data_IF_664795712143
#
_entry.id   IF_664795712143
#
_cell.length_a   1.000
_cell.length_b   1.000
_cell.length_c   1.000
_cell.angle_alpha   90.00
_cell.angle_beta   90.00
_cell.angle_gamma   90.00
#
_symmetry.space_group_name_H-M   'P 1'
#
loop_
_entity.id
_entity.type
_entity.pdbx_description
1 polymer ?
#
# COMPACT_ATOMS: atom_id res chain seq x y z
N UNK A 1 -15.06 15.50 -19.29
CA UNK A 1 -15.31 14.35 -18.23
C UNK A 1 -14.07 14.64 -16.98
N UNK A 2 -14.68 14.22 -15.76
CA UNK A 2 -13.87 14.42 -14.40
C UNK A 2 -12.79 13.27 -14.88
N UNK A 3 -11.22 13.90 -15.04
CA UNK A 3 -9.82 12.65 -15.06
C UNK A 3 -10.47 11.95 -13.46
N UNK A 4 -10.31 10.53 -14.47
CA UNK A 4 -10.34 9.50 -13.34
C UNK A 4 -8.97 9.91 -12.27
N UNK A 5 -9.48 9.58 -10.66
CA UNK A 5 -8.25 9.92 -10.13
C UNK A 5 -7.10 9.01 -9.77
N UNK A 6 -6.54 9.43 -10.00
CA UNK A 6 -5.10 8.60 -9.91
C UNK A 6 -4.56 8.48 -8.84
N UNK A 7 -4.36 7.12 -8.30
CA UNK A 7 -3.75 6.70 -7.13
C UNK A 7 -2.39 5.80 -7.33
N UNK A 8 -1.70 6.02 -6.74
CA UNK A 8 -0.06 5.39 -6.66
C UNK A 8 -0.45 4.44 -4.93
N UNK A 9 0.05 2.81 -5.69
CA UNK A 9 0.05 2.32 -4.35
C UNK A 9 1.18 2.09 -4.03
N UNK A 10 1.71 2.50 -2.49
CA UNK A 10 3.31 1.76 -1.91
C UNK A 10 3.23 0.85 -1.32
N UNK A 11 4.16 0.00 -1.45
CA UNK A 11 4.43 -1.34 -0.79
C UNK A 11 5.87 -1.60 0.02
N UNK A 12 6.42 -1.52 0.69
CA UNK A 12 7.67 -1.40 1.47
C UNK A 12 7.65 -3.14 2.21
N UNK A 13 8.79 -3.75 1.10
CA UNK A 13 9.23 -4.69 1.86
C UNK A 13 10.19 -5.22 2.56
N UNK A 14 10.22 -5.67 3.19
CA UNK A 14 11.22 -6.33 3.92
C UNK A 14 11.29 -7.51 4.53
N UNK A 15 11.90 -8.78 4.24
CA UNK A 15 11.85 -10.60 4.54
C UNK A 15 10.48 -10.92 4.77
N UNK A 16 9.30 -9.95 3.95
CA UNK A 16 8.17 -10.33 3.79
C UNK A 16 7.32 -12.24 3.02
N UNK A 17 8.77 -12.81 2.38
CA UNK A 17 8.35 -13.81 1.99
C UNK A 17 7.04 -14.13 1.32
N UNK A 18 6.71 -15.07 0.93
CA UNK A 18 5.30 -15.41 -0.02
C UNK A 18 4.09 -14.09 0.25
N UNK A 19 4.02 -13.96 1.54
CA UNK A 19 3.13 -12.51 2.04
C UNK A 19 3.58 -11.75 0.64
N UNK A 20 4.43 -10.65 0.39
CA UNK A 20 4.62 -10.01 -0.77
C UNK A 20 3.44 -10.26 -1.77
N UNK A 21 4.24 -12.04 -2.29
CA UNK A 21 3.43 -11.73 -3.50
C UNK A 21 1.61 -11.60 -3.35
N UNK A 22 1.27 -12.40 -2.41
CA UNK A 22 -0.14 -12.41 -2.09
C UNK A 22 -0.82 -11.05 -2.20
N UNK A 23 0.29 -10.00 -1.41
CA UNK A 23 -0.33 -8.64 -1.25
C UNK A 23 -0.78 -8.27 -2.74
N UNK A 24 0.46 -8.03 -3.42
CA UNK A 24 0.67 -7.44 -5.18
C UNK A 24 -0.30 -9.06 -5.74
N UNK A 25 -0.79 -9.96 -5.41
CA UNK A 25 -2.04 -10.05 -6.32
C UNK A 25 -3.33 -9.73 -6.21
N UNK A 26 -3.54 -9.18 -4.90
CA UNK A 26 -5.03 -8.36 -4.65
C UNK A 26 -5.18 -7.26 -5.37
N UNK A 27 -3.57 -6.69 -5.50
CA UNK A 27 -3.86 -5.14 -6.04
C UNK A 27 -3.91 -5.17 -7.19
N UNK A 28 -3.35 -6.60 -8.00
CA UNK A 28 -4.22 -6.65 -9.51
C UNK A 28 -5.08 -7.42 -9.68
N UNK A 29 -5.76 -7.47 -9.11
CA UNK A 29 -7.68 -8.01 -8.88
C UNK A 29 -8.48 -6.91 -8.39
N UNK A 30 -7.75 -5.78 -8.31
CA UNK A 30 -8.68 -4.59 -7.66
C UNK A 30 -9.74 -4.25 -8.51
N UNK A 31 -11.24 -4.06 -8.60
CA UNK A 31 -12.29 -3.49 -9.07
C UNK A 31 -11.44 -2.09 -9.67
N UNK A 32 -11.14 -0.93 -9.29
CA UNK A 32 -10.61 0.07 -9.56
C UNK A 32 -8.72 -0.21 -9.48
N UNK A 33 -8.33 0.24 -10.83
CA UNK A 33 -6.91 -0.30 -10.92
C UNK A 33 -5.97 0.56 -10.34
N UNK A 34 -5.10 0.30 -9.49
CA UNK A 34 -4.37 1.54 -9.12
C UNK A 34 -3.47 2.09 -11.05
N UNK A 35 -3.23 3.22 -10.07
CA UNK A 35 -2.39 4.34 -11.54
C UNK A 35 -1.10 3.56 -11.39
N UNK A 36 -0.95 2.96 -10.51
CA UNK A 36 0.90 2.93 -10.19
C UNK A 36 1.28 1.72 -9.05
N UNK A 37 1.56 1.04 -8.69
CA UNK A 37 2.54 0.24 -7.42
C UNK A 37 3.93 0.29 -7.62
N UNK A 38 4.44 0.55 -6.72
CA UNK A 38 5.61 0.60 -5.98
C UNK A 38 5.85 0.30 -5.20
N UNK A 39 6.80 -0.87 -5.42
CA UNK A 39 7.83 -1.53 -4.30
C UNK A 39 8.61 -1.53 -3.96
N UNK A 40 8.77 -0.69 -2.82
CA UNK A 40 10.48 -0.52 -2.19
C UNK A 40 10.80 -1.66 -1.34
N UNK A 41 11.63 -2.68 -2.28
CA UNK A 41 12.46 -3.68 -1.75
C UNK A 41 13.84 -2.97 -0.48
N UNK A 42 13.55 -2.70 0.70
CA UNK A 42 14.37 -2.75 1.75
C UNK A 42 15.33 -3.18 2.35
N UNK A 43 16.12 -3.59 1.60
CA UNK A 43 17.56 -4.69 1.24
C UNK A 43 17.22 -6.11 2.05
N UNK A 44 15.76 -6.69 1.60
CA UNK A 44 15.63 -7.80 2.08
C UNK A 44 16.45 -8.89 1.18
N UNK A 45 16.92 -10.06 2.05
CA UNK A 45 17.58 -11.33 2.55
C UNK A 45 17.13 -12.42 1.64
N UNK A 46 15.96 -12.41 1.96
CA UNK A 46 14.76 -13.37 1.78
C UNK A 46 14.24 -13.41 0.25
N UNK A 47 14.02 -14.51 -0.64
CA UNK A 47 13.72 -14.74 -1.85
C UNK A 47 12.32 -13.75 -2.03
N UNK A 48 11.85 -13.09 -1.20
CA UNK A 48 10.39 -12.02 -1.72
C UNK A 48 9.94 -11.71 -3.06
N UNK A 49 11.73 -10.83 -3.46
CA UNK A 49 11.57 -10.34 -4.26
C UNK A 49 12.15 -11.08 -5.94
N UNK A 50 13.13 -12.05 -5.32
CA UNK A 50 13.34 -13.16 -6.79
C UNK A 50 11.78 -13.96 -6.97
N UNK A 51 11.42 -14.63 -6.27
CA UNK A 51 10.10 -15.21 -6.66
C UNK A 51 8.60 -14.44 -7.17
N UNK A 52 8.76 -12.94 -7.28
CA UNK A 52 8.36 -12.48 -8.40
C UNK A 52 8.30 -12.57 -9.17
N UNK A 53 6.78 -13.15 -10.25
CA UNK A 53 6.79 -13.67 -11.34
C UNK A 53 6.69 -12.54 -12.57
N UNK A 54 6.91 -13.41 -13.54
CA UNK A 54 6.71 -11.95 -15.10
C UNK A 54 5.18 -11.38 -14.68
N UNK A 55 4.22 -11.86 -14.26
CA UNK A 55 2.68 -11.24 -13.59
C UNK A 55 2.84 -9.69 -13.24
N UNK A 56 4.35 -9.49 -12.60
CA UNK A 56 4.20 -8.23 -11.70
C UNK A 56 5.09 -7.50 -12.81
N UNK A 57 5.52 -7.65 -13.53
CA UNK A 57 6.51 -6.72 -14.42
C UNK A 57 6.18 -5.55 -14.95
N UNK A 58 4.93 -5.46 -14.76
CA UNK A 58 4.19 -3.86 -14.45
C UNK A 58 4.57 -2.73 -13.34
N UNK A 59 5.00 -3.58 -12.24
CA UNK A 59 4.66 -3.22 -10.87
C UNK A 59 6.05 -2.89 -11.03
N UNK A 60 6.48 -1.70 -10.12
CA UNK A 60 7.30 -0.58 -10.50
C UNK A 60 8.56 -1.10 -8.88
N UNK A 61 9.40 -2.03 -8.98
CA UNK A 61 10.46 -2.26 -8.01
C UNK A 61 11.84 -1.90 -7.79
N UNK A 62 11.84 -0.75 -6.46
CA UNK A 62 13.01 0.04 -5.85
C UNK A 62 13.66 -1.32 -5.09
N UNK A 63 14.66 -1.34 -5.23
CA UNK A 63 16.28 -1.97 -4.42
C UNK A 63 16.96 -1.30 -3.69
N UNK A 64 16.66 -1.34 -2.25
CA UNK A 64 17.65 -0.98 -1.59
C UNK A 64 19.00 -1.41 -1.34
N UNK A 65 20.10 -1.04 -1.24
CA UNK A 65 21.39 -1.76 -0.85
C UNK A 65 21.69 -1.94 0.51
N UNK A 66 20.62 -1.04 1.37
CA UNK A 66 20.62 -1.24 3.08
C UNK A 66 19.66 -0.99 3.42
N UNK A 67 18.96 -1.72 4.67
CA UNK A 67 17.67 -1.30 5.33
C UNK A 67 17.65 0.56 6.13
N UNK A 68 17.20 0.94 5.27
CA UNK A 68 17.08 2.31 5.73
C UNK A 68 15.63 2.90 7.09
N UNK A 69 14.73 1.67 7.18
CA UNK A 69 13.72 1.85 7.71
C UNK A 69 12.32 2.26 7.58
N UNK A 70 11.19 2.23 7.65
CA UNK A 70 9.61 1.91 6.90
C UNK A 70 9.72 3.19 6.45
N UNK A 71 9.77 4.71 7.64
CA UNK A 71 9.47 6.06 6.76
C UNK A 71 10.56 6.44 5.46
N UNK A 72 11.57 5.97 5.77
CA UNK A 72 12.20 6.58 4.25
C UNK A 72 12.28 5.68 3.20
N UNK A 73 11.67 4.54 3.83
CA UNK A 73 11.53 3.52 2.21
C UNK A 73 10.06 4.20 1.72
N UNK A 74 9.15 4.14 2.65
CA UNK A 74 7.84 5.35 2.16
C UNK A 74 8.19 6.32 1.37
N UNK A 75 8.79 7.37 2.00
CA UNK A 75 8.70 8.90 1.59
C UNK A 75 10.01 9.01 0.51
N UNK A 76 10.66 7.63 -0.22
CA UNK A 76 11.40 7.33 -1.17
C UNK A 76 10.27 7.00 -2.46
N UNK A 77 9.41 6.15 -2.08
CA UNK A 77 8.13 5.77 -3.03
C UNK A 77 7.24 7.05 -3.46
N UNK A 78 6.75 7.69 -2.50
CA UNK A 78 5.86 8.91 -2.44
C UNK A 78 6.83 9.78 -3.40
N UNK A 79 8.43 10.39 -3.46
CA UNK A 79 8.73 11.13 -4.44
C UNK A 79 8.83 10.65 -5.84
N UNK A 80 8.83 9.20 -5.86
CA UNK A 80 8.45 8.82 -7.56
C UNK A 80 6.94 8.24 -7.69
N UNK A 81 6.23 8.73 -6.58
CA UNK A 81 4.78 8.80 -7.23
C UNK A 81 3.84 10.21 -7.29
N UNK A 82 4.91 11.22 -7.71
CA UNK A 82 4.74 12.82 -7.88
C UNK A 82 3.85 12.93 -8.91
N UNK A 83 3.48 11.91 -9.46
CA UNK A 83 2.21 12.07 -10.71
C UNK A 83 0.61 11.68 -10.19
N UNK A 84 0.71 11.43 -8.86
CA UNK A 84 -0.71 10.79 -8.98
C UNK A 84 -1.04 11.76 -8.02
N UNK A 85 -2.51 11.72 -7.46
CA UNK A 85 -3.71 12.58 -6.81
C UNK A 85 -3.48 12.21 -5.35
N UNK A 86 -3.63 10.70 -5.21
CA UNK A 86 -3.27 10.11 -3.98
C UNK A 86 -2.40 9.20 -4.10
N UNK A 87 -2.02 8.93 -2.46
CA UNK A 87 -0.96 8.01 -2.21
C UNK A 87 -1.84 6.81 -1.33
N UNK A 88 -1.60 5.38 -1.58
CA UNK A 88 -2.25 4.37 -0.69
C UNK A 88 -0.92 3.55 0.13
N UNK A 89 -0.76 3.28 1.02
CA UNK A 89 0.34 2.76 1.74
C UNK A 89 -0.60 1.65 1.93
N UNK A 90 -0.04 0.01 2.10
CA UNK A 90 -0.19 -1.14 2.16
C UNK A 90 1.05 -1.91 2.67
N UNK A 91 0.64 -2.55 3.85
CA UNK A 91 2.07 -2.95 4.14
C UNK A 91 1.90 -4.91 3.28
N UNK A 92 3.47 -4.92 2.99
CA UNK A 92 3.50 -6.53 2.71
C UNK A 92 2.69 -7.52 2.93
N UNK A 93 2.17 -7.77 4.59
CA UNK A 93 1.57 -8.56 4.73
C UNK A 93 -0.14 -8.32 5.22
N UNK A 94 -0.88 -7.49 4.45
CA UNK A 94 -1.78 -6.53 4.29
C UNK A 94 -2.61 -7.35 2.98
N UNK A 95 -4.07 -7.93 3.13
CA UNK A 95 -4.43 -8.31 2.18
C UNK A 95 -5.65 -7.14 1.55
N UNK A 96 -5.45 -6.15 0.43
CA UNK A 96 -6.58 -5.36 0.40
C UNK A 96 -8.01 -6.59 -0.29
N UNK A 97 -9.30 -5.81 0.01
CA UNK A 97 -10.18 -6.10 -0.51
C UNK A 97 -10.24 -6.21 -2.02
N UNK A 98 -11.30 -6.83 -2.65
CA UNK A 98 -11.28 -6.78 -4.36
C UNK A 98 -11.35 -5.20 -4.35
N UNK A 99 -12.58 -4.68 -3.94
CA UNK A 99 -12.88 -3.03 -4.03
C UNK A 99 -12.00 -2.18 -2.92
N UNK A 100 -11.40 -2.31 -2.62
CA UNK A 100 -10.41 -1.54 -1.82
C UNK A 100 -9.94 0.36 -2.18
N UNK A 101 -9.49 0.20 -3.44
CA UNK A 101 -9.38 0.93 -3.92
C UNK A 101 -10.17 1.87 -4.26
N UNK A 102 -11.17 1.15 -4.84
CA UNK A 102 -12.65 2.26 -5.56
C UNK A 102 -13.37 2.69 -4.25
N UNK A 103 -13.17 1.76 -2.95
CA UNK A 103 -13.60 2.21 -1.95
C UNK A 103 -13.01 3.75 -1.47
N UNK A 104 -12.09 3.87 -1.34
CA UNK A 104 -11.14 4.73 -1.27
C UNK A 104 -11.15 6.09 -2.09
N UNK A 105 -10.99 5.64 -3.37
CA UNK A 105 -12.19 6.85 -4.35
C UNK A 105 -12.71 7.09 -4.53
N UNK A 106 -13.96 6.47 -3.87
CA UNK A 106 -15.22 6.94 -3.41
C UNK A 106 -15.10 8.34 -2.30
N UNK A 107 -14.90 7.39 -1.28
CA UNK A 107 -14.42 8.53 0.29
C UNK A 107 -13.80 10.09 -0.53
N UNK A 108 -13.18 9.77 -1.21
CA UNK A 108 -11.73 11.18 -1.25
C UNK A 108 -13.03 12.02 -2.10
N UNK A 109 -14.07 11.70 -2.93
CA UNK A 109 -15.39 12.49 -3.46
C UNK A 109 -16.51 12.74 -2.62
N UNK A 110 -16.87 11.84 -1.80
CA UNK A 110 -17.79 11.88 -1.04
C UNK A 110 -16.79 13.01 0.40
N UNK A 111 -15.80 13.13 1.30
CA UNK A 111 -15.21 13.69 2.18
C UNK A 111 -14.14 14.81 1.75
N UNK A 112 -14.51 15.39 0.88
CA UNK A 112 -13.57 16.16 0.16
C UNK A 112 -12.64 17.34 0.47
N UNK A 113 -12.80 17.54 1.94
CA UNK A 113 -12.14 18.28 2.69
C UNK A 113 -11.06 17.54 3.56
N UNK A 114 -11.47 15.89 3.97
CA UNK A 114 -10.14 15.05 4.17
C UNK A 114 -9.12 14.89 3.40
N UNK A 115 -7.95 14.90 4.07
CA UNK A 115 -6.56 14.92 3.66
C UNK A 115 -6.45 13.59 3.63
N UNK A 116 -7.10 12.71 4.34
CA UNK A 116 -6.31 11.49 4.26
C UNK A 116 -7.25 10.38 5.10
N UNK A 117 -7.42 8.99 4.76
CA UNK A 117 -8.80 8.30 5.07
C UNK A 117 -7.96 6.58 5.53
N UNK A 118 -8.35 6.27 6.54
CA UNK A 118 -7.64 5.19 7.22
C UNK A 118 -8.62 3.90 7.03
N UNK A 119 -8.06 2.89 6.77
CA UNK A 119 -8.77 1.74 5.70
C UNK A 119 -8.97 0.70 6.89
N UNK A 120 -10.65 0.24 6.95
CA UNK A 120 -10.46 -0.81 7.65
C UNK A 120 -10.12 -1.89 8.38
N UNK A 121 -9.28 -2.23 8.87
CA UNK A 121 -8.25 -3.81 9.36
C UNK A 121 -9.06 -4.51 9.73
N UNK A 122 -9.14 -6.00 9.07
CA UNK A 122 -9.70 -7.27 9.78
C UNK A 122 -8.33 -8.01 9.95
N UNK A 123 -8.42 -8.97 11.27
CA UNK A 123 -7.48 -10.13 11.36
C UNK A 123 -7.61 -10.94 10.10
N UNK A 124 -6.80 -11.28 9.73
CA UNK A 124 -6.63 -12.42 8.70
C UNK A 124 -7.54 -13.90 9.24
N UNK A 125 -8.46 -14.18 8.22
CA UNK A 125 -8.81 -15.36 8.72
C UNK A 125 -9.66 -14.87 9.66
N UNK A 126 -10.36 -13.83 10.47
CA UNK A 126 -11.35 -13.82 11.39
C UNK A 126 -11.86 -12.37 11.47
N UNK A 127 -13.54 -12.68 11.32
CA UNK A 127 -14.45 -11.65 11.31
C UNK A 127 -14.49 -10.28 12.35
N UNK A 128 -12.60 -10.02 12.84
CA UNK A 128 -12.54 -9.53 14.14
C UNK A 128 -12.08 -7.88 13.27
N UNK A 129 -12.44 -7.30 13.70
CA UNK A 129 -12.03 -5.83 13.90
C UNK A 129 -10.09 -5.85 14.23
N UNK A 130 -9.30 -5.45 13.67
CA UNK A 130 -7.72 -5.09 14.16
C UNK A 130 -7.61 -3.94 14.41
N UNK A 131 -8.13 -2.60 13.72
CA UNK A 131 -8.25 -1.20 13.96
C UNK A 131 -8.76 -0.69 13.62
N UNK A 132 -9.32 0.84 13.91
CA UNK A 132 -9.88 1.24 12.67
C UNK A 132 -8.92 2.78 13.24
N UNK A 133 -7.63 2.88 13.28
CA UNK A 133 -6.99 4.03 13.34
C UNK A 133 -6.55 4.30 15.09
N UNK A 134 -5.31 4.92 15.10
CA UNK A 134 -4.82 5.11 16.51
C UNK A 134 -5.83 6.58 17.24
N UNK A 135 -5.66 6.46 18.55
CA UNK A 135 -6.18 7.23 19.47
C UNK A 135 -5.04 8.21 20.27
N UNK A 136 -4.82 9.19 19.27
CA UNK A 136 -3.54 9.93 20.43
C UNK A 136 -4.24 10.46 21.78
N UNK A 137 -3.47 10.40 22.89
CA UNK A 137 -3.76 11.53 24.11
C UNK A 137 -2.75 12.27 24.46
N UNK A 138 -3.25 13.24 24.68
CA UNK A 138 -2.47 14.47 24.86
C UNK A 138 -1.16 14.65 25.44
N UNK A 139 -0.96 13.61 26.48
CA UNK A 139 0.31 12.80 26.74
C UNK A 139 1.49 12.24 25.95
N UNK A 140 0.59 11.83 24.33
CA UNK A 140 1.46 11.58 23.52
C UNK A 140 1.78 9.78 23.23
N UNK A 141 1.03 9.34 24.20
CA UNK A 141 0.97 7.70 24.07
C UNK A 141 -0.42 7.51 23.40
N UNK A 142 -0.34 6.21 22.33
CA UNK A 142 -1.23 5.38 21.40
C UNK A 142 -1.70 4.54 22.45
#
# INVERSE_FOLDING_TARGET
>A
MPSSLSIAVVVVNWNAGDYLKKCLQGLKTQTLKPTRVIVVDNASTDDSINELGKEFESFEIIKLEENTGFAFANNLAVKQANNCDWIAFLNPDAFAAPDWLERLSNATGDFPECASFGSHMLRYGRDRMDGTGDIYHVCGSA
#
